data_IF_560027030232
#
_entry.id   IF_560027030232
#
_cell.length_a   1.000
_cell.length_b   1.000
_cell.length_c   1.000
_cell.angle_alpha   90.00
_cell.angle_beta   90.00
_cell.angle_gamma   90.00
#
_symmetry.space_group_name_H-M   'P 1'
#
loop_
_entity.id
_entity.type
_entity.pdbx_description
1 polymer ?
#
# COMPACT_ATOMS: atom_id res chain seq x y z
N UNK A 1 -24.38 -37.93 1.19
CA UNK A 1 -23.91 -36.33 1.08
C UNK A 1 -22.86 -35.74 2.27
N UNK A 2 -22.09 -35.81 1.89
CA UNK A 2 -20.94 -35.41 2.95
C UNK A 2 -20.77 -33.52 2.36
N UNK A 3 -21.32 -33.05 3.93
CA UNK A 3 -21.09 -31.27 3.61
C UNK A 3 -19.58 -30.96 3.78
N UNK A 4 -19.75 -30.84 2.43
CA UNK A 4 -17.90 -29.40 2.83
C UNK A 4 -17.85 -28.90 3.56
N UNK A 5 -17.96 -28.75 5.15
CA UNK A 5 -17.62 -28.02 5.70
C UNK A 5 -16.37 -27.28 5.56
N UNK A 6 -16.21 -25.80 5.26
CA UNK A 6 -15.26 -25.10 4.94
C UNK A 6 -14.63 -24.79 6.46
N UNK A 7 -13.74 -25.72 6.91
CA UNK A 7 -13.01 -25.47 7.95
C UNK A 7 -12.16 -24.49 8.10
N UNK A 8 -11.98 -23.19 7.71
CA UNK A 8 -11.03 -22.24 7.53
C UNK A 8 -12.27 -21.13 8.58
N UNK A 9 -13.32 -21.27 8.90
CA UNK A 9 -14.17 -20.40 8.97
C UNK A 9 -14.41 -20.68 10.94
N UNK A 10 -13.93 -21.76 11.47
CA UNK A 10 -14.03 -22.36 12.67
C UNK A 10 -12.64 -22.20 13.29
N UNK A 11 -11.52 -21.74 12.53
CA UNK A 11 -9.99 -21.74 12.95
C UNK A 11 -9.69 -20.32 13.95
N UNK A 12 -10.36 -19.28 13.80
CA UNK A 12 -9.54 -18.14 14.48
C UNK A 12 -8.45 -17.54 13.52
N UNK A 13 -8.24 -17.60 12.18
CA UNK A 13 -7.31 -17.57 11.46
C UNK A 13 -7.92 -16.67 10.07
N UNK A 14 -6.98 -15.48 10.28
CA UNK A 14 -7.31 -14.50 9.29
C UNK A 14 -6.58 -14.60 8.19
N UNK A 15 -7.13 -14.86 6.59
CA UNK A 15 -6.10 -14.61 5.59
C UNK A 15 -6.15 -13.49 5.16
N UNK A 16 -5.27 -12.14 4.90
CA UNK A 16 -5.27 -11.05 4.66
C UNK A 16 -4.47 -11.16 3.07
N UNK A 17 -5.43 -10.53 2.31
CA UNK A 17 -5.03 -10.52 0.62
C UNK A 17 -4.00 -9.11 0.71
N UNK A 18 -2.94 -9.13 0.52
CA UNK A 18 -2.58 -7.44 0.19
C UNK A 18 -3.04 -7.32 -1.20
N UNK A 19 -3.25 -7.71 -2.56
CA UNK A 19 -3.79 -7.29 -3.34
C UNK A 19 -5.17 -6.17 -3.22
N UNK A 20 -5.94 -6.31 -1.85
CA UNK A 20 -6.82 -5.25 -1.73
C UNK A 20 -6.32 -3.80 -1.22
N UNK A 21 -5.06 -4.05 -1.18
CA UNK A 21 -4.54 -2.34 -0.46
C UNK A 21 -3.80 -1.64 -2.26
N UNK A 22 -4.23 -2.90 -3.55
CA UNK A 22 -3.10 -2.03 -4.73
C UNK A 22 -4.43 -0.88 -4.98
N UNK A 23 -4.22 0.23 -5.67
CA UNK A 23 -4.91 0.84 -6.34
C UNK A 23 -6.21 0.66 -7.09
N UNK A 24 -7.05 0.80 -7.12
CA UNK A 24 -8.51 0.41 -7.95
C UNK A 24 -8.39 0.98 -8.95
N UNK A 25 -7.83 1.71 -9.78
CA UNK A 25 -7.15 2.38 -10.79
C UNK A 25 -6.42 3.46 -10.28
N UNK A 26 -5.63 3.42 -10.94
CA UNK A 26 -4.44 4.42 -11.37
C UNK A 26 -3.86 4.40 -12.68
N UNK A 27 -3.31 5.60 -13.19
CA UNK A 27 -3.58 6.59 -14.49
C UNK A 27 -2.12 7.65 -14.16
N UNK A 28 -1.45 7.74 -15.12
CA UNK A 28 -0.40 8.92 -15.51
C UNK A 28 -0.80 10.24 -15.46
N UNK A 29 -0.45 11.20 -15.09
CA UNK A 29 0.00 12.88 -15.11
C UNK A 29 1.27 12.38 -15.74
N UNK A 30 1.41 13.16 -17.20
CA UNK A 30 3.24 13.30 -17.43
C UNK A 30 3.32 14.40 -17.83
N UNK A 31 4.20 14.85 -17.42
CA UNK A 31 4.51 16.57 -17.76
C UNK A 31 4.86 16.73 -19.19
N UNK A 32 5.63 16.09 -19.92
CA UNK A 32 5.77 15.94 -21.39
C UNK A 32 5.38 16.76 -22.52
N UNK A 33 4.16 16.37 -22.28
CA UNK A 33 2.93 16.97 -23.19
C UNK A 33 2.77 18.84 -22.89
N UNK A 34 3.06 18.99 -21.93
CA UNK A 34 2.87 20.50 -21.54
C UNK A 34 4.24 21.33 -21.23
N UNK A 35 5.18 20.33 -21.82
CA UNK A 35 6.78 21.48 -22.42
C UNK A 35 6.80 21.48 -23.75
N UNK A 36 7.62 22.82 -23.91
CA UNK A 36 7.67 23.17 -25.20
C UNK A 36 8.41 22.50 -25.58
N UNK A 37 8.01 21.96 -26.84
CA UNK A 37 9.00 21.12 -28.11
C UNK A 37 9.01 19.58 -26.55
N UNK A 38 8.36 19.47 -25.99
CA UNK A 38 8.53 17.90 -24.94
C UNK A 38 9.74 18.49 -24.29
N UNK A 39 10.33 19.86 -24.30
CA UNK A 39 12.06 19.44 -23.44
C UNK A 39 12.37 20.75 -22.40
N UNK A 40 11.02 21.88 -22.46
CA UNK A 40 11.66 22.74 -22.17
C UNK A 40 10.12 23.75 -21.52
N UNK A 41 9.92 24.06 -19.98
CA UNK A 41 8.99 24.64 -19.38
C UNK A 41 9.20 25.72 -19.79
N UNK A 42 8.40 26.58 -19.84
CA UNK A 42 7.56 27.81 -20.32
C UNK A 42 6.68 28.09 -19.82
N UNK A 43 6.60 29.09 -18.56
CA UNK A 43 5.75 29.18 -17.27
C UNK A 43 4.61 29.75 -17.90
N UNK A 44 4.43 30.65 -18.86
CA UNK A 44 3.14 31.01 -19.44
C UNK A 44 2.32 30.04 -20.04
N UNK A 45 3.20 29.47 -20.94
CA UNK A 45 2.50 28.28 -21.50
C UNK A 45 1.82 27.25 -20.63
N UNK A 46 2.54 26.34 -19.75
CA UNK A 46 2.41 25.57 -18.35
C UNK A 46 1.35 25.92 -18.27
N UNK A 47 1.36 27.35 -17.95
CA UNK A 47 0.33 27.69 -16.75
C UNK A 47 -0.94 28.18 -17.43
N UNK A 48 -1.14 28.42 -18.81
CA UNK A 48 -2.16 28.49 -19.58
C UNK A 48 -2.43 26.90 -20.00
N UNK A 49 -2.16 25.77 -19.96
CA UNK A 49 -2.28 24.58 -20.63
C UNK A 49 -3.15 23.86 -19.43
N UNK A 50 -2.52 24.05 -17.97
CA UNK A 50 -3.63 23.38 -16.94
C UNK A 50 -4.33 24.23 -16.42
N UNK A 51 -4.88 25.51 -17.21
CA UNK A 51 -6.11 26.22 -16.87
C UNK A 51 -7.31 24.87 -17.88
N UNK A 52 -7.11 24.42 -19.32
CA UNK A 52 -8.04 23.97 -20.13
C UNK A 52 -7.66 22.84 -19.72
N UNK A 53 -6.43 22.20 -19.25
CA UNK A 53 -6.70 20.52 -18.76
C UNK A 53 -7.63 20.06 -18.15
N UNK A 54 -9.03 18.86 -18.48
CA UNK A 54 -9.59 18.37 -18.06
C UNK A 54 -9.26 17.63 -16.36
N UNK A 55 -9.71 18.21 -15.36
CA UNK A 55 -8.69 17.67 -14.26
C UNK A 55 -9.81 16.75 -13.73
N UNK A 56 -10.90 16.95 -14.52
CA UNK A 56 -12.48 15.78 -13.88
C UNK A 56 -11.84 14.22 -14.43
N UNK A 57 -11.08 13.95 -15.29
CA UNK A 57 -11.04 13.07 -15.98
C UNK A 57 -9.89 11.49 -14.81
N UNK A 58 -9.33 12.41 -14.05
CA UNK A 58 -8.68 11.88 -12.59
C UNK A 58 -9.21 11.43 -11.38
N UNK A 59 -11.13 11.72 -11.35
CA UNK A 59 -11.95 11.23 -10.24
C UNK A 59 -12.19 9.97 -9.69
N UNK A 60 -11.39 9.68 -8.74
CA UNK A 60 -11.77 8.48 -8.10
C UNK A 60 -10.58 7.29 -8.85
N UNK A 61 -9.44 7.94 -8.78
CA UNK A 61 -8.09 7.27 -9.33
C UNK A 61 -7.20 7.74 -8.35
N UNK A 62 -6.06 6.63 -8.55
CA UNK A 62 -4.90 7.36 -7.66
C UNK A 62 -3.97 8.13 -9.18
N UNK A 63 -3.25 8.82 -8.72
CA UNK A 63 -2.43 9.65 -10.27
C UNK A 63 -1.32 9.29 -9.92
N UNK A 64 -0.16 9.29 -10.33
CA UNK A 64 1.27 9.43 -10.53
C UNK A 64 1.64 10.62 -11.49
N UNK A 65 2.16 11.51 -11.15
CA UNK A 65 3.22 12.78 -11.36
C UNK A 65 4.13 12.20 -12.25
N UNK A 66 4.19 12.20 -12.88
CA UNK A 66 6.11 12.20 -14.10
C UNK A 66 6.52 12.84 -15.29
N UNK A 67 7.70 12.64 -15.70
CA UNK A 67 8.09 13.67 -16.65
C UNK A 67 8.44 12.62 -17.36
N UNK A 68 8.25 11.61 -19.13
CA UNK A 68 8.87 10.43 -19.53
C UNK A 68 9.84 11.02 -20.22
N UNK A 69 10.27 12.41 -20.58
CA UNK A 69 11.07 13.15 -21.38
C UNK A 69 12.39 13.88 -20.20
N UNK A 70 13.81 13.62 -20.69
CA UNK A 70 14.78 13.98 -20.12
C UNK A 70 14.55 15.79 -19.96
N UNK A 71 13.98 16.30 -18.98
CA UNK A 71 13.62 18.17 -19.26
C UNK A 71 13.93 18.14 -17.82
N UNK A 72 14.72 19.06 -17.54
CA UNK A 72 14.89 20.06 -16.09
C UNK A 72 13.68 20.71 -15.68
N UNK A 73 13.17 20.15 -14.71
CA UNK A 73 11.74 20.57 -14.58
C UNK A 73 11.99 21.31 -12.95
N UNK A 74 11.57 22.15 -13.02
CA UNK A 74 11.55 23.30 -11.72
C UNK A 74 10.56 22.62 -10.64
N UNK A 75 10.66 22.58 -9.35
CA UNK A 75 9.98 21.76 -8.60
C UNK A 75 8.78 22.29 -8.23
N UNK A 76 8.40 23.82 -8.67
CA UNK A 76 7.04 24.55 -8.07
C UNK A 76 6.28 24.05 -9.29
N UNK A 77 6.89 23.07 -10.79
CA UNK A 77 5.91 22.91 -11.48
C UNK A 77 4.66 21.40 -11.10
N UNK A 78 5.86 20.59 -10.57
CA UNK A 78 5.39 19.74 -9.95
C UNK A 78 4.19 20.05 -8.43
N UNK A 79 4.64 20.75 -7.91
CA UNK A 79 3.78 21.38 -6.78
C UNK A 79 2.51 22.17 -7.14
N UNK A 80 2.18 22.57 -8.58
CA UNK A 80 1.42 23.23 -9.22
C UNK A 80 0.49 22.01 -9.80
N UNK A 81 1.21 20.68 -10.73
CA UNK A 81 0.62 19.67 -10.67
C UNK A 81 -0.30 19.04 -9.70
N UNK A 82 -0.05 18.80 -8.43
CA UNK A 82 -0.47 18.55 -7.33
C UNK A 82 -1.16 19.09 -6.70
N UNK A 83 -1.45 20.75 -6.77
CA UNK A 83 -2.65 21.67 -6.17
C UNK A 83 -3.97 21.40 -7.17
N UNK A 84 -3.86 20.94 -8.34
CA UNK A 84 -5.17 20.74 -9.41
C UNK A 84 -5.71 18.90 -9.03
N UNK A 85 -4.24 18.11 -8.96
CA UNK A 85 -4.91 17.10 -8.35
C UNK A 85 -5.79 16.88 -7.03
N UNK A 86 -5.19 17.27 -5.60
CA UNK A 86 -5.81 17.37 -4.71
C UNK A 86 -7.31 17.40 -4.51
N UNK A 87 -7.83 18.14 -5.23
CA UNK A 87 -9.45 18.30 -5.09
C UNK A 87 -10.05 17.10 -5.62
N UNK A 88 -9.66 16.72 -6.56
CA UNK A 88 -10.48 15.70 -7.54
C UNK A 88 -10.10 14.30 -7.60
N UNK A 89 -8.85 13.83 -6.73
CA UNK A 89 -8.46 12.36 -7.18
C UNK A 89 -8.59 12.02 -5.43
N UNK A 90 -8.31 10.57 -5.75
CA UNK A 90 -7.90 9.83 -4.24
C UNK A 90 -6.85 10.06 -3.55
N UNK A 91 -5.85 9.56 -4.33
CA UNK A 91 -4.52 10.05 -3.91
C UNK A 91 -3.41 10.13 -4.99
N UNK A 92 -2.60 11.60 -4.97
CA UNK A 92 -1.17 11.24 -6.04
C UNK A 92 0.09 11.40 -5.28
N UNK A 93 0.69 10.81 -5.81
CA UNK A 93 2.42 11.08 -5.96
C UNK A 93 3.10 11.38 -7.18
N UNK A 94 4.32 11.94 -6.50
CA UNK A 94 5.20 12.64 -7.99
C UNK A 94 6.40 11.23 -7.95
N UNK A 95 6.10 10.07 -9.18
CA UNK A 95 6.96 9.03 -9.46
C UNK A 95 6.93 8.87 -10.34
N UNK A 96 7.58 6.97 -10.93
CA UNK A 96 7.82 6.21 -11.69
C UNK A 96 6.70 5.71 -11.69
N UNK A 97 5.78 5.01 -13.03
CA UNK A 97 5.16 3.89 -12.64
C UNK A 97 4.89 2.67 -12.18
N UNK A 98 6.52 2.48 -12.17
CA UNK A 98 7.32 1.27 -11.40
C UNK A 98 6.73 1.31 -9.94
N UNK A 99 6.57 2.53 -9.50
CA UNK A 99 7.30 2.62 -8.14
C UNK A 99 5.99 3.59 -7.31
N UNK A 100 4.96 4.24 -8.21
CA UNK A 100 3.95 4.53 -8.14
C UNK A 100 2.93 3.18 -7.59
N UNK A 101 2.69 2.53 -8.41
CA UNK A 101 2.26 0.88 -7.24
C UNK A 101 2.50 0.55 -5.94
N UNK A 102 3.65 0.30 -6.44
CA UNK A 102 4.47 -0.22 -4.55
C UNK A 102 3.68 1.26 -3.40
N UNK A 103 3.72 2.27 -4.24
CA UNK A 103 4.08 3.68 -2.67
C UNK A 103 2.50 3.36 -2.51
N UNK A 104 1.61 3.68 -3.61
CA UNK A 104 0.44 3.53 -3.09
C UNK A 104 0.08 2.47 -2.35
N UNK A 105 0.43 1.24 -2.69
CA UNK A 105 0.17 0.18 -1.30
C UNK A 105 0.49 -0.02 -0.61
N UNK A 106 1.94 0.65 -0.10
CA UNK A 106 2.41 0.93 1.16
C UNK A 106 1.68 1.83 1.94
N UNK A 107 1.35 3.04 1.43
CA UNK A 107 0.58 4.29 2.02
C UNK A 107 -0.88 3.68 2.28
N UNK A 108 -1.61 2.45 1.83
CA UNK A 108 -2.97 2.18 1.94
C UNK A 108 -2.59 1.21 3.11
N UNK A 109 -1.65 0.48 3.41
CA UNK A 109 -1.04 -0.52 4.35
C UNK A 109 -0.95 0.49 5.75
N UNK A 110 -0.72 1.75 5.80
CA UNK A 110 0.14 2.37 6.26
C UNK A 110 -1.31 3.24 7.52
N UNK A 111 -2.73 3.25 6.48
CA UNK A 111 -3.91 3.50 6.91
C UNK A 111 -4.68 2.90 7.33
N UNK A 112 -4.62 1.19 7.33
CA UNK A 112 -5.21 0.54 7.88
C UNK A 112 -5.74 0.53 9.05
N UNK A 113 -6.68 0.28 9.53
CA UNK A 113 -7.70 0.09 11.37
C UNK A 113 -6.99 -1.51 11.41
N UNK A 114 -5.93 -1.25 12.29
CA UNK A 114 -5.18 -2.45 12.83
C UNK A 114 -5.96 -2.98 13.84
N UNK A 115 -6.84 -2.94 14.50
CA UNK A 115 -7.51 -3.61 16.04
C UNK A 115 -8.20 -4.64 15.40
N UNK A 116 -8.89 -4.56 14.52
CA UNK A 116 -9.31 -6.14 14.14
C UNK A 116 -8.44 -7.09 14.25
N UNK A 117 -7.05 -7.24 13.79
CA UNK A 117 -6.11 -7.60 14.20
C UNK A 117 -5.59 -8.40 15.30
N UNK A 118 -6.01 -7.66 16.21
CA UNK A 118 -5.76 -7.58 17.61
C UNK A 118 -5.46 -8.93 18.59
N UNK A 119 -4.22 -10.08 19.08
CA UNK A 119 -4.33 -11.16 19.40
C UNK A 119 -4.94 -12.12 18.23
N UNK A 120 -4.86 -11.65 17.22
CA UNK A 120 -5.71 -12.74 16.30
C UNK A 120 -4.18 -13.93 15.37
N UNK A 121 -4.53 -14.31 14.64
CA UNK A 121 -3.90 -15.23 13.60
C UNK A 121 -3.74 -15.48 12.18
N UNK A 122 -2.83 -14.52 11.85
CA UNK A 122 -3.00 -13.94 10.51
C UNK A 122 -2.13 -14.60 9.47
N UNK A 123 -3.08 -15.66 8.24
CA UNK A 123 -1.83 -15.86 7.46
C UNK A 123 -2.02 -14.60 6.27
N UNK A 124 -0.55 -14.12 5.87
CA UNK A 124 -0.56 -12.86 4.79
C UNK A 124 -0.34 -13.98 3.39
N UNK A 125 -1.82 -13.51 2.60
CA UNK A 125 -1.50 -14.81 1.46
C UNK A 125 0.02 -13.93 0.15
N UNK A 126 0.47 -15.19 0.40
CA UNK A 126 1.88 -15.15 -0.94
C UNK A 126 1.69 -15.63 -2.09
N UNK A 127 0.54 -16.48 -2.59
CA UNK A 127 0.40 -16.67 -3.81
C UNK A 127 -0.69 -16.15 -4.81
N UNK A 128 -0.26 -15.26 -5.71
CA UNK A 128 -1.25 -14.49 -6.18
C UNK A 128 -1.34 -14.26 -7.51
N UNK A 129 -1.84 -14.13 -8.75
CA UNK A 129 -2.00 -13.60 -10.04
C UNK A 129 -1.15 -12.70 -9.94
N UNK A 130 -0.94 -11.32 -9.23
CA UNK A 130 -0.78 -10.40 -9.17
C UNK A 130 0.55 -10.34 -8.76
N UNK A 131 1.32 -9.87 -8.88
CA UNK A 131 2.85 -9.76 -8.22
C UNK A 131 2.90 -8.70 -7.16
N UNK A 132 2.99 -9.02 -5.74
CA UNK A 132 2.86 -7.93 -4.55
C UNK A 132 4.23 -7.49 -4.85
N UNK A 133 5.23 -6.41 -4.16
CA UNK A 133 5.78 -5.75 -4.03
C UNK A 133 6.68 -6.26 -2.21
N UNK A 134 8.02 -7.13 -2.53
CA UNK A 134 8.29 -7.23 -1.07
C UNK A 134 8.12 -6.37 0.22
N UNK A 135 8.26 -5.05 -0.15
CA UNK A 135 7.94 -4.22 0.72
C UNK A 135 6.87 -4.06 1.10
N UNK A 136 5.76 -4.17 0.57
CA UNK A 136 4.27 -4.59 1.44
C UNK A 136 4.35 -5.64 2.01
N UNK A 137 5.22 -6.85 2.06
CA UNK A 137 4.96 -7.69 2.55
C UNK A 137 6.05 -7.65 4.15
N UNK A 138 7.00 -6.28 3.98
CA UNK A 138 7.82 -5.88 4.92
C UNK A 138 6.76 -4.78 5.98
N UNK A 139 6.02 -4.23 5.06
CA UNK A 139 5.77 -3.24 5.74
C UNK A 139 4.09 -3.82 6.50
N UNK A 140 3.33 -4.68 5.92
CA UNK A 140 2.07 -5.21 6.72
C UNK A 140 2.73 -6.05 7.90
N UNK A 141 3.86 -6.64 8.06
CA UNK A 141 4.52 -7.41 8.96
C UNK A 141 4.81 -6.71 10.22
N UNK A 142 5.42 -5.25 10.17
CA UNK A 142 6.10 -4.54 10.70
C UNK A 142 4.68 -4.09 11.61
N UNK A 143 4.30 -3.66 11.01
CA UNK A 143 2.76 -2.92 11.65
C UNK A 143 1.65 -3.99 12.13
N UNK A 144 1.64 -5.08 11.46
CA UNK A 144 0.10 -5.78 12.83
C UNK A 144 1.52 -7.01 14.03
N UNK A 145 3.19 -6.52 13.61
CA UNK A 145 3.88 -7.39 14.30
C UNK A 145 3.26 -7.64 15.93
N UNK A 146 3.14 -6.11 16.32
CA UNK A 146 3.21 -5.45 17.67
C UNK A 146 1.90 -6.48 18.43
N UNK A 147 0.51 -6.43 17.72
CA UNK A 147 -0.83 -6.65 18.22
C UNK A 147 -1.03 -8.41 17.78
N UNK A 148 -0.69 -8.55 16.65
CA UNK A 148 -1.27 -10.24 16.49
C UNK A 148 -0.83 -11.05 17.85
N UNK A 149 -1.27 -12.21 17.72
CA UNK A 149 -0.63 -13.95 17.92
C UNK A 149 0.12 -14.36 17.63
N UNK A 150 -0.07 -14.16 15.93
CA UNK A 150 1.02 -15.27 15.11
C UNK A 150 0.72 -14.10 13.60
N UNK A 151 1.89 -14.20 12.80
CA UNK A 151 1.79 -13.74 11.45
C UNK A 151 2.43 -14.96 10.82
N UNK A 152 1.92 -15.82 9.59
CA UNK A 152 2.82 -16.81 8.65
C UNK A 152 2.64 -15.83 7.08
N UNK A 153 3.28 -16.52 6.46
CA UNK A 153 3.41 -16.49 4.96
C UNK A 153 2.65 -17.71 3.77
N UNK A 154 1.86 -17.38 2.84
CA UNK A 154 1.45 -18.41 2.04
C UNK A 154 0.22 -18.68 2.14
N UNK A 155 -0.23 -20.29 1.85
CA UNK A 155 -1.78 -20.46 1.59
C UNK A 155 -2.07 -21.20 3.21
N UNK A 156 -3.59 -20.97 3.94
CA UNK A 156 -3.80 -21.65 4.50
C UNK A 156 -3.57 -23.60 4.69
N UNK A 157 -3.42 -23.86 4.15
CA UNK A 157 -2.88 -25.31 3.57
C UNK A 157 -1.76 -25.47 3.63
N UNK A 158 -0.72 -24.62 3.78
CA UNK A 158 0.91 -24.50 3.21
C UNK A 158 1.74 -23.06 3.48
N UNK A 159 1.85 -22.61 4.99
CA UNK A 159 2.43 -21.71 5.40
C UNK A 159 3.93 -21.56 6.11
N UNK A 160 4.42 -20.73 6.02
CA UNK A 160 5.69 -20.52 6.28
C UNK A 160 5.48 -19.07 7.69
N UNK A 161 5.68 -19.69 8.99
CA UNK A 161 6.12 -19.15 10.02
C UNK A 161 7.05 -18.00 10.26
N UNK A 162 6.22 -16.89 10.48
CA UNK A 162 6.90 -15.71 10.53
C UNK A 162 7.12 -15.06 11.80
N UNK A 163 6.26 -15.13 12.59
CA UNK A 163 6.07 -14.29 14.21
C UNK A 163 4.60 -15.21 14.78
N UNK A 164 5.55 -15.81 16.28
CA UNK A 164 4.54 -15.68 17.38
C UNK A 164 4.32 -15.24 18.53
N UNK A 165 3.53 -14.81 19.28
CA UNK A 165 3.67 -14.17 20.57
C UNK A 165 4.00 -15.59 21.43
N UNK A 166 5.15 -15.19 22.02
CA UNK A 166 5.27 -15.64 23.31
C UNK A 166 4.72 -15.52 24.38
N UNK A 167 3.60 -16.70 24.61
CA UNK A 167 3.36 -16.42 26.12
C UNK A 167 4.07 -16.16 27.18
N UNK A 168 4.08 -14.69 27.82
CA UNK A 168 4.95 -14.77 28.82
C UNK A 168 4.37 -15.62 30.36
N UNK A 169 5.19 -16.46 29.69
CA UNK A 169 4.97 -17.34 31.52
C UNK A 169 5.50 -16.72 32.53
N UNK A 170 4.25 -15.84 33.40
CA UNK A 170 4.66 -15.13 34.72
C UNK A 170 5.23 -16.60 35.54
N UNK A 171 6.64 -16.36 35.65
CA UNK A 171 7.58 -16.93 36.95
C UNK A 171 7.19 -16.54 37.87
N UNK A 172 6.44 -17.70 38.42
CA UNK A 172 5.84 -17.08 39.74
C UNK A 172 7.06 -17.48 40.79
N UNK A 173 7.59 -16.04 40.93
CA UNK A 173 8.55 -16.05 41.84
C UNK A 173 7.93 -16.27 43.85
N UNK A 174 8.05 -17.90 43.86
CA UNK A 174 7.58 -18.19 44.86
C UNK A 174 8.27 -19.25 45.51
N UNK A 175 9.31 -19.87 44.95
CA UNK A 175 10.15 -20.96 45.44
C UNK A 175 11.91 -20.42 45.55
N UNK A 176 11.80 -19.18 46.44
CA UNK A 176 12.74 -18.92 46.85
C UNK A 176 12.88 -17.93 47.85
N UNK A 177 12.40 -18.80 48.86
CA UNK A 177 12.69 -18.35 50.43
C UNK A 177 12.06 -20.09 51.25
N UNK A 178 12.59 -20.49 51.72
CA UNK A 178 13.53 -21.61 52.82
C UNK A 178 14.63 -21.43 53.13
N UNK A 179 14.67 -20.74 54.54
CA UNK A 179 15.96 -21.04 55.09
C UNK A 179 15.34 -21.97 56.45
#
# INVERSE_FOLDING_TARGET
METFVNKVAESGLITLNLEAFLPKAMVAFDLKPFLFMELILKEKDFRASLLTHDWKQYEGKSVYVTCTTDAIIPAWAYMLVMSYLQPVTENAIVSTEQEASKNFMIEQINQIDIEKYRGERIVIKGCGEILIPTEAYAAITYKLRPIAKSIMYGEPCSTVPIFKQKNCQTLTLSKIFHE
#
